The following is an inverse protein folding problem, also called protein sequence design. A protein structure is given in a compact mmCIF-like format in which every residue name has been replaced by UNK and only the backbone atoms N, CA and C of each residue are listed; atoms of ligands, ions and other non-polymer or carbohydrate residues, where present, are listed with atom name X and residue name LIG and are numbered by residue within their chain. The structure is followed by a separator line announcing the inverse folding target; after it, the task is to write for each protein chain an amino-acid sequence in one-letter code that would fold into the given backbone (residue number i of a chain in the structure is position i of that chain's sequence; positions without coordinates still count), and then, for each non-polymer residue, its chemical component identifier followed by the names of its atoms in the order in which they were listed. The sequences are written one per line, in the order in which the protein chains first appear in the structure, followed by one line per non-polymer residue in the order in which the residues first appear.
data_IF_026711227890
#
_entry.id   IF_026711227890
#
_cell.length_a   1.000
_cell.length_b   1.000
_cell.length_c   1.000
_cell.angle_alpha   90.00
_cell.angle_beta   90.00
_cell.angle_gamma   90.00
#
_symmetry.space_group_name_H-M   'P 1'
#
loop_
_entity.id
_entity.type
_entity.pdbx_description
1 polymer ?
#
# COMPACT_ATOMS: atom_id res chain seq x y z
N UNK A 1 -52.80 -0.53 -9.07
CA UNK A 1 -52.19 -1.83 -9.04
C UNK A 1 -51.30 -1.72 -10.46
N UNK A 2 -51.91 -1.32 -12.12
CA UNK A 2 -51.05 -1.10 -13.11
C UNK A 2 -49.75 -0.33 -12.58
N UNK A 3 -49.78 0.72 -12.35
CA UNK A 3 -48.71 1.53 -11.99
C UNK A 3 -47.60 1.48 -11.28
N UNK A 4 -48.04 0.37 -10.14
CA UNK A 4 -46.73 -0.35 -9.14
C UNK A 4 -45.45 -1.08 -10.13
N UNK A 5 -46.36 -2.16 -11.25
CA UNK A 5 -45.65 -2.89 -12.12
C UNK A 5 -44.20 -2.09 -12.40
N UNK A 6 -43.95 -1.02 -13.35
CA UNK A 6 -43.04 -0.43 -14.10
C UNK A 6 -41.93 -0.15 -13.01
N UNK A 7 -42.46 0.68 -11.35
CA UNK A 7 -41.61 0.74 -10.76
C UNK A 7 -41.16 0.11 -10.38
N UNK A 8 -41.51 -1.08 -9.96
CA UNK A 8 -40.94 -2.07 -9.48
C UNK A 8 -39.57 -3.00 -10.72
N UNK A 9 -40.32 -3.17 -11.71
CA UNK A 9 -39.81 -3.66 -13.01
C UNK A 9 -38.46 -2.55 -13.12
N UNK A 10 -38.35 -1.31 -13.00
CA UNK A 10 -37.08 -0.40 -12.96
C UNK A 10 -36.55 -0.65 -11.41
N UNK A 11 -37.10 -0.95 -10.18
CA UNK A 11 -35.94 -1.27 -9.23
C UNK A 11 -35.30 -2.81 -9.18
N UNK A 12 -35.92 -3.45 -10.01
CA UNK A 12 -35.40 -5.25 -10.13
C UNK A 12 -34.20 -4.59 -11.24
N UNK A 13 -34.30 -3.75 -12.27
CA UNK A 13 -33.44 -3.67 -13.15
C UNK A 13 -32.22 -2.84 -12.48
N UNK A 14 -32.35 -1.78 -11.77
CA UNK A 14 -31.68 -0.76 -10.88
C UNK A 14 -30.29 -1.89 -10.35
N UNK A 15 -31.27 -2.44 -9.52
CA UNK A 15 -30.77 -3.25 -8.42
C UNK A 15 -29.69 -4.18 -8.79
N UNK A 16 -30.44 -4.91 -9.75
CA UNK A 16 -29.75 -6.06 -10.85
C UNK A 16 -28.16 -5.66 -11.34
N UNK A 17 -28.15 -4.11 -11.86
CA UNK A 17 -27.00 -3.16 -12.00
C UNK A 17 -26.30 -2.95 -11.12
N UNK A 18 -26.30 -2.57 -10.34
CA UNK A 18 -25.88 -2.70 -9.40
C UNK A 18 -25.33 -3.44 -8.55
N UNK A 19 -25.97 -4.30 -8.42
CA UNK A 19 -24.75 -5.97 -8.51
C UNK A 19 -23.93 -6.12 -9.27
N UNK A 20 -24.09 -5.68 -10.80
CA UNK A 20 -23.42 -6.58 -11.80
C UNK A 20 -22.23 -5.29 -11.57
N UNK A 21 -22.12 -4.33 -11.23
CA UNK A 21 -21.30 -3.24 -11.38
C UNK A 21 -20.31 -3.54 -9.93
N UNK A 22 -21.22 -3.93 -8.73
CA UNK A 22 -20.05 -4.05 -7.66
C UNK A 22 -18.94 -4.87 -7.33
N UNK A 23 -19.21 -5.92 -9.28
CA UNK A 23 -17.94 -6.91 -9.20
C UNK A 23 -16.97 -6.30 -9.76
N UNK A 24 -17.01 -5.27 -10.78
CA UNK A 24 -15.97 -4.23 -10.95
C UNK A 24 -15.30 -3.31 -10.85
N UNK A 25 -16.27 -2.87 -9.65
CA UNK A 25 -15.82 -1.94 -8.76
C UNK A 25 -15.27 -1.99 -7.29
N UNK A 26 -15.27 -3.48 -6.90
CA UNK A 26 -14.38 -3.84 -5.40
C UNK A 26 -13.02 -4.04 -6.19
N UNK A 27 -12.13 -3.32 -5.04
CA UNK A 27 -11.25 -3.80 -4.70
C UNK A 27 -11.01 -5.55 -4.54
N UNK A 28 -10.22 -6.31 -5.79
CA UNK A 28 -10.45 -7.69 -5.08
C UNK A 28 -8.84 -7.70 -4.64
N UNK A 29 -8.97 -8.54 -3.41
CA UNK A 29 -7.61 -8.88 -2.74
C UNK A 29 -7.05 -10.12 -3.23
N UNK A 30 -5.30 -10.11 -3.49
CA UNK A 30 -5.26 -10.73 -4.14
C UNK A 30 -4.37 -11.66 -2.90
N UNK A 31 -4.78 -12.90 -2.64
CA UNK A 31 -3.75 -13.75 -1.73
C UNK A 31 -2.54 -13.82 -2.35
N UNK A 32 -1.42 -12.86 -1.08
CA UNK A 32 -0.17 -13.01 -1.46
C UNK A 32 0.38 -14.61 -1.18
N UNK A 33 1.62 -15.09 -2.02
CA UNK A 33 2.48 -16.39 -1.55
C UNK A 33 2.78 -16.25 -0.11
N UNK A 34 2.54 -17.40 0.73
CA UNK A 34 3.60 -17.49 1.83
C UNK A 34 4.88 -17.06 2.44
N UNK A 35 5.34 -16.20 2.53
CA UNK A 35 6.59 -15.94 3.06
C UNK A 35 7.14 -15.03 1.69
N UNK A 36 6.44 -14.97 0.97
CA UNK A 36 6.74 -13.38 -0.03
C UNK A 36 7.13 -11.76 1.07
N UNK A 37 7.79 -11.10 0.78
CA UNK A 37 8.04 -9.62 1.27
C UNK A 37 7.86 -9.01 0.76
N UNK A 38 8.14 -7.93 1.10
CA UNK A 38 8.32 -6.51 -0.09
C UNK A 38 9.57 -5.87 0.23
N UNK A 39 10.68 -5.46 -0.34
CA UNK A 39 11.75 -4.51 0.24
C UNK A 39 11.21 -2.80 -0.31
N UNK A 40 11.67 -2.19 0.72
CA UNK A 40 10.91 -0.72 0.55
C UNK A 40 12.55 -0.11 1.04
N UNK A 41 12.87 0.72 0.05
CA UNK A 41 13.98 2.02 0.21
C UNK A 41 13.32 3.67 -0.18
N UNK A 42 13.87 4.13 1.18
CA UNK A 42 12.93 5.83 1.40
C UNK A 42 14.45 6.43 1.69
N UNK A 43 14.43 7.45 0.07
CA UNK A 43 15.11 8.54 0.89
C UNK A 43 14.12 9.67 1.42
N UNK A 44 14.69 10.48 2.58
CA UNK A 44 14.09 11.17 3.05
C UNK A 44 14.67 12.25 3.65
N UNK A 45 14.24 13.98 2.81
CA UNK A 45 14.56 15.14 3.35
C UNK A 45 13.56 15.57 4.43
N UNK A 46 14.28 16.55 5.10
CA UNK A 46 13.58 17.09 6.47
C UNK A 46 13.80 18.41 6.17
N UNK A 47 12.91 19.21 7.08
CA UNK A 47 13.21 20.83 7.03
C UNK A 47 13.85 20.96 8.74
N UNK A 48 13.40 20.39 8.89
CA UNK A 48 13.92 19.98 10.82
C UNK A 48 14.95 19.63 11.08
N UNK A 49 15.33 19.85 12.63
CA UNK A 49 16.30 19.45 13.14
C UNK A 49 16.62 17.82 12.50
N UNK A 50 17.55 17.50 12.33
CA UNK A 50 18.48 16.06 11.70
C UNK A 50 18.23 15.16 12.77
N UNK A 51 18.23 15.60 13.94
CA UNK A 51 18.29 14.65 15.22
C UNK A 51 16.75 13.67 15.15
N UNK A 52 15.80 14.06 14.45
CA UNK A 52 14.44 13.72 14.69
C UNK A 52 13.88 12.62 13.35
N UNK A 53 14.68 12.80 12.23
CA UNK A 53 14.08 12.40 11.05
C UNK A 53 13.97 10.93 10.67
N UNK A 54 14.95 9.99 11.33
CA UNK A 54 14.50 8.39 12.03
C UNK A 54 13.56 8.28 12.73
N UNK A 55 12.74 8.93 13.64
CA UNK A 55 11.59 8.96 14.08
C UNK A 55 10.40 9.38 13.65
N UNK A 56 10.65 10.79 12.64
CA UNK A 56 9.31 11.18 11.95
C UNK A 56 9.33 10.21 10.57
N UNK A 57 10.50 9.65 10.31
CA UNK A 57 10.21 8.41 8.87
C UNK A 57 9.49 7.08 9.68
N UNK A 58 10.14 7.10 10.85
CA UNK A 58 9.07 5.73 11.62
C UNK A 58 8.00 6.08 11.45
N UNK A 59 7.44 6.91 12.41
CA UNK A 59 6.19 7.39 12.24
C UNK A 59 5.08 7.56 10.80
N UNK A 60 5.83 8.19 10.07
CA UNK A 60 5.42 8.10 8.45
C UNK A 60 5.28 6.54 7.87
N UNK A 61 5.98 5.75 7.81
CA UNK A 61 6.12 4.24 7.63
C UNK A 61 5.12 3.86 8.99
N UNK A 62 5.13 3.91 9.92
CA UNK A 62 3.54 2.84 10.98
C UNK A 62 2.56 4.00 10.42
N UNK A 63 1.95 4.99 10.02
CA UNK A 63 0.83 5.50 9.06
C UNK A 63 0.56 4.74 8.44
N UNK A 64 1.48 4.85 6.85
CA UNK A 64 1.26 4.39 5.37
C UNK A 64 1.29 2.77 5.45
N UNK A 65 1.52 2.48 6.31
CA UNK A 65 1.27 0.93 6.76
C UNK A 65 0.13 0.45 6.91
N UNK A 66 -1.08 1.20 7.48
CA UNK A 66 -2.43 1.04 8.06
C UNK A 66 -3.35 0.86 6.60
N UNK A 67 -2.43 1.55 5.68
CA UNK A 67 -3.36 1.48 4.28
C UNK A 67 -2.99 0.27 3.33
N UNK A 68 -2.17 -0.77 3.62
CA UNK A 68 -2.07 -1.84 3.65
C UNK A 68 -2.16 -3.07 3.92
N UNK A 69 -2.37 -4.15 3.30
CA UNK A 69 -2.37 -5.57 4.43
C UNK A 69 -1.06 -6.13 4.36
N UNK A 70 -0.22 -5.46 4.59
CA UNK A 70 1.13 -5.83 5.50
C UNK A 70 1.65 -5.38 6.64
N UNK A 71 2.40 -5.93 7.92
CA UNK A 71 3.29 -5.21 8.47
C UNK A 71 4.67 -5.51 8.21
N UNK A 72 5.29 -3.87 8.95
CA UNK A 72 6.44 -4.12 9.37
C UNK A 72 7.49 -5.52 9.84
N UNK A 73 8.20 -5.92 9.18
CA UNK A 73 8.87 -6.96 9.49
C UNK A 73 9.80 -5.99 10.92
N UNK A 74 9.44 -7.01 12.03
CA UNK A 74 10.91 -6.53 13.40
C UNK A 74 12.02 -6.69 12.55
N UNK A 75 12.52 -5.53 13.42
CA UNK A 75 14.05 -5.11 13.24
C UNK A 75 14.51 -5.00 11.95
N UNK A 76 13.88 -4.97 11.14
CA UNK A 76 13.67 -4.90 9.39
C UNK A 76 14.58 -3.38 8.89
N UNK A 77 13.86 -2.41 10.01
CA UNK A 77 13.70 -1.10 9.64
C UNK A 77 15.30 -0.10 9.90
N UNK A 78 16.26 -0.23 8.93
CA UNK A 78 17.63 0.51 9.09
C UNK A 78 17.77 1.37 8.73
N UNK A 79 18.64 2.45 9.01
CA UNK A 79 19.49 3.58 8.41
C UNK A 79 20.73 3.19 7.29
N UNK A 80 20.46 3.36 5.83
CA UNK A 80 21.23 2.43 5.12
C UNK A 80 22.49 3.69 4.53
N UNK A 81 21.83 4.72 4.28
CA UNK A 81 22.73 5.92 4.31
C UNK A 81 22.09 6.86 4.55
N UNK A 82 22.97 8.45 4.54
CA UNK A 82 22.58 9.75 5.02
C UNK A 82 20.98 10.01 4.40
N UNK A 83 20.00 10.39 5.33
CA UNK A 83 18.61 9.92 4.52
C UNK A 83 17.85 9.40 4.21
N UNK A 84 18.43 8.02 4.35
CA UNK A 84 17.96 6.63 3.48
C UNK A 84 17.79 5.64 3.86
N UNK A 85 16.78 5.13 3.85
CA UNK A 85 16.17 3.78 5.64
C UNK A 85 15.49 2.86 4.86
N UNK A 86 15.40 1.93 4.80
CA UNK A 86 15.22 0.70 4.59
C UNK A 86 14.16 -0.42 5.25
N UNK A 87 13.52 -0.95 4.89
CA UNK A 87 12.42 -1.87 5.77
C UNK A 87 11.86 -2.81 4.82
N UNK A 88 11.14 -3.70 5.22
CA UNK A 88 10.36 -5.02 4.79
C UNK A 88 9.27 -5.00 5.51
N UNK A 89 8.48 -5.22 4.45
CA UNK A 89 6.75 -6.03 4.84
C UNK A 89 6.49 -7.07 4.72
N UNK A 90 5.93 -8.10 5.32
CA UNK A 90 5.25 -9.13 5.49
C UNK A 90 3.52 -9.29 5.49
N UNK A 91 3.27 -9.93 4.73
CA UNK A 91 3.23 -10.62 3.15
C UNK A 91 3.70 -9.47 2.54
N UNK A 92 4.26 -10.29 1.03
CA UNK A 92 4.82 -9.10 0.21
C UNK A 92 3.19 -8.20 -0.06
N UNK A 93 3.34 -7.03 -0.97
CA UNK A 93 2.13 -6.40 -1.70
C UNK A 93 2.12 -6.72 -2.89
N UNK A 94 0.65 -6.76 -3.27
CA UNK A 94 0.19 -6.89 -4.96
C UNK A 94 0.72 -5.41 -5.37
N UNK A 95 0.26 -5.33 -6.93
CA UNK A 95 -0.03 -3.79 -7.67
C UNK A 95 -0.31 -3.00 -6.89
N UNK A 96 -1.41 -3.14 -6.46
CA UNK A 96 -2.82 -1.96 -5.65
C UNK A 96 -1.93 -1.27 -4.86
N UNK A 97 -1.51 -1.84 -3.62
CA UNK A 97 -1.19 -2.08 -2.19
C UNK A 97 0.69 -1.39 -2.52
N UNK A 98 0.94 -1.54 -3.56
CA UNK A 98 2.19 -0.81 -3.87
C UNK A 98 2.18 0.32 -4.17
N UNK A 99 0.82 0.42 -4.86
CA UNK A 99 0.86 1.91 -5.68
C UNK A 99 0.43 2.83 -4.44
N UNK A 100 -0.53 2.55 -3.31
CA UNK A 100 -1.02 2.94 -2.23
C UNK A 100 -0.33 3.34 -1.21
N UNK A 101 0.47 2.51 -0.84
CA UNK A 101 1.66 2.70 0.17
C UNK A 101 2.77 3.85 -0.69
N UNK A 102 3.18 3.46 -1.96
CA UNK A 102 4.02 4.48 -2.64
C UNK A 102 3.73 6.23 -2.78
N UNK A 103 2.12 5.81 -2.92
CA UNK A 103 1.36 7.27 -2.81
C UNK A 103 1.79 7.83 -1.31
N UNK A 104 1.29 7.46 -0.53
CA UNK A 104 1.47 7.57 0.96
C UNK A 104 2.58 8.17 1.50
N UNK A 105 3.68 7.46 1.26
CA UNK A 105 5.53 7.72 1.26
C UNK A 105 5.51 8.91 1.22
N UNK A 106 5.04 9.13 -0.59
CA UNK A 106 5.33 10.14 -1.42
C UNK A 106 4.40 11.55 -0.82
N UNK A 107 3.57 11.47 0.08
CA UNK A 107 2.76 12.26 0.43
C UNK A 107 2.98 13.65 1.12
N UNK A 108 3.91 14.72 0.72
CA UNK A 108 4.46 15.51 1.41
C UNK A 108 3.39 16.18 2.50
N UNK A 109 2.12 16.48 1.98
CA UNK A 109 1.07 16.92 3.21
C UNK A 109 0.79 16.85 4.73
N UNK A 110 1.55 15.52 4.66
CA UNK A 110 1.55 14.92 5.97
C UNK A 110 2.23 15.18 7.33
N UNK A 111 3.45 15.67 6.61
CA UNK A 111 4.35 15.37 7.59
C UNK A 111 5.78 16.19 7.71
N UNK A 112 5.68 17.43 6.75
CA UNK A 112 6.68 18.18 6.46
C UNK A 112 8.23 17.91 5.98
N UNK A 113 7.90 16.38 5.84
CA UNK A 113 8.96 15.31 5.18
C UNK A 113 8.70 15.21 3.47
N UNK A 114 9.87 15.14 3.07
CA UNK A 114 10.02 14.87 2.05
C UNK A 114 10.37 13.67 1.50
N UNK A 115 9.83 12.65 1.05
CA UNK A 115 10.38 11.31 0.97
C UNK A 115 10.37 10.53 -0.34
N UNK A 116 11.35 10.13 -1.09
CA UNK A 116 11.17 9.81 -2.43
C UNK A 116 11.56 8.08 -2.37
N UNK A 117 10.69 7.16 -3.01
CA UNK A 117 10.90 5.93 -2.58
C UNK A 117 11.91 5.38 -4.02
N UNK A 118 12.82 5.26 -3.53
CA UNK A 118 13.81 4.67 -4.43
C UNK A 118 13.25 3.16 -5.32
N UNK A 119 13.25 2.73 -4.01
CA UNK A 119 13.17 1.11 -4.77
C UNK A 119 11.82 0.56 -3.83
N UNK A 120 10.92 -0.19 -4.65
CA UNK A 120 9.64 -0.82 -3.90
C UNK A 120 9.41 -2.27 -4.65
N UNK A 121 9.92 -2.91 -4.24
CA UNK A 121 9.83 -4.63 -4.88
C UNK A 121 9.67 -5.56 -3.55
N UNK A 122 8.59 -6.38 -4.10
CA UNK A 122 7.89 -7.79 -3.85
C UNK A 122 8.58 -8.96 -4.54
N UNK A 123 9.22 -9.60 -3.31
CA UNK A 123 10.01 -10.71 -3.99
C UNK A 123 8.91 -12.15 -3.55
N UNK A 124 8.71 -12.72 -4.36
CA UNK A 124 7.74 -13.92 -4.38
C UNK A 124 9.02 -15.35 -3.59
N UNK A 125 8.76 -16.50 -3.08
CA UNK A 125 9.16 -17.68 -2.55
C UNK A 125 9.74 -18.12 -4.15
N UNK A 126 8.81 -18.09 -5.49
CA UNK A 126 9.52 -18.65 -6.62
C UNK A 126 10.30 -17.83 -7.04
N UNK A 127 10.84 -16.72 -7.35
CA UNK A 127 11.41 -15.73 -7.40
C UNK A 127 13.17 -15.95 -6.81
N UNK A 128 13.03 -16.53 -5.38
CA UNK A 128 14.22 -16.33 -4.87
C UNK A 128 15.02 -17.03 -5.35
N UNK A 129 15.28 -18.31 -6.16
CA UNK A 129 15.24 -19.09 -6.14
C UNK A 129 16.26 -19.28 -7.71
N UNK A 130 15.51 -18.15 -8.81
CA UNK A 130 16.40 -17.75 -9.68
C UNK A 130 17.55 -17.15 -10.15
N UNK A 131 18.59 -17.65 -10.28
CA UNK A 131 19.79 -17.34 -10.34
C UNK A 131 20.10 -16.08 -11.43
N UNK A 132 20.08 -15.37 -11.97
CA UNK A 132 20.38 -14.45 -12.86
C UNK A 132 20.46 -14.74 -14.07
#
# INVERSE_FOLDING_TARGET
MKRVLPWLAAALVAGTGILFLRAELMTVDIPQPEGSYTDVVLAVSIREDEAVREEMTRGLVSNCRLLVNADVVEDSFAAVDEGVFSFRLRPGLDEFDRRELEGCLRDTKVQHLLADVRRLETVTPQDAGSPP
#
